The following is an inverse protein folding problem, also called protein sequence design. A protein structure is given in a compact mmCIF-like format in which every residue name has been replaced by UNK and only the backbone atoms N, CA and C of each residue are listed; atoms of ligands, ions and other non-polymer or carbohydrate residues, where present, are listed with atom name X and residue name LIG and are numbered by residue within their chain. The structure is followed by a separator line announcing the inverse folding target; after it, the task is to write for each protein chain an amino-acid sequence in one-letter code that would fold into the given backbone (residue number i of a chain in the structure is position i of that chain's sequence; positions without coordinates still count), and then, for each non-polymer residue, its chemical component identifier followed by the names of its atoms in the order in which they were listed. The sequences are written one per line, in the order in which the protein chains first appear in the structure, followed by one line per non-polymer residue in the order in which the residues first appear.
data_IF_114583312339
#
_entry.id   IF_114583312339
#
_cell.length_a   1.000
_cell.length_b   1.000
_cell.length_c   1.000
_cell.angle_alpha   90.00
_cell.angle_beta   90.00
_cell.angle_gamma   90.00
#
_symmetry.space_group_name_H-M   'P 1'
#
loop_
_entity.id
_entity.type
_entity.pdbx_description
1 polymer ?
#
# COMPACT_ATOMS: atom_id res chain seq x y z
N UNK A 1 5.56 -22.37 -13.12
CA UNK A 1 5.53 -21.97 -11.71
C UNK A 1 6.31 -20.75 -11.08
N UNK A 2 7.67 -20.87 -11.91
CA UNK A 2 8.73 -19.45 -11.70
C UNK A 2 8.29 -18.24 -12.92
N UNK A 3 7.57 -18.51 -14.12
CA UNK A 3 7.21 -17.29 -14.94
C UNK A 3 6.05 -16.48 -14.72
N UNK A 4 5.62 -17.59 -14.22
CA UNK A 4 3.97 -17.02 -13.68
C UNK A 4 4.01 -15.66 -12.76
N UNK A 5 4.89 -16.30 -11.43
CA UNK A 5 5.07 -15.74 -10.25
C UNK A 5 5.80 -14.13 -10.97
N UNK A 6 6.79 -14.47 -11.82
CA UNK A 6 7.94 -13.38 -12.49
C UNK A 6 7.00 -12.59 -12.82
N UNK A 7 6.44 -12.75 -13.52
CA UNK A 7 4.84 -11.92 -14.45
C UNK A 7 3.57 -11.71 -13.98
N UNK A 8 3.16 -11.96 -12.74
CA UNK A 8 1.78 -11.74 -12.13
C UNK A 8 2.30 -10.06 -11.83
N UNK A 9 3.58 -9.84 -10.93
CA UNK A 9 3.56 -8.47 -10.03
C UNK A 9 3.54 -7.47 -11.42
N UNK A 10 4.60 -7.67 -12.22
CA UNK A 10 4.53 -6.39 -13.41
C UNK A 10 3.41 -6.36 -14.41
N UNK A 11 2.82 -7.58 -14.28
CA UNK A 11 1.25 -7.72 -15.27
C UNK A 11 0.12 -6.94 -14.87
N UNK A 12 0.25 -7.05 -13.66
CA UNK A 12 -0.68 -6.58 -12.53
C UNK A 12 -0.39 -4.92 -12.23
N UNK A 13 0.62 -4.54 -12.19
CA UNK A 13 1.01 -3.37 -11.97
C UNK A 13 0.86 -2.49 -13.57
N UNK A 14 1.20 -3.48 -14.68
CA UNK A 14 0.85 -2.91 -15.94
C UNK A 14 -0.29 -2.55 -16.36
N UNK A 15 -1.23 -3.24 -16.00
CA UNK A 15 -3.13 -3.32 -16.07
C UNK A 15 -3.73 -2.88 -14.90
N UNK A 16 -2.83 -1.93 -13.86
CA UNK A 16 -3.51 -0.96 -12.96
C UNK A 16 -2.79 0.53 -13.69
N UNK A 17 -1.97 0.07 -14.01
CA UNK A 17 -1.16 1.57 -14.91
C UNK A 17 -2.02 2.03 -16.07
N UNK A 18 -2.00 0.60 -16.79
CA UNK A 18 -3.42 1.11 -18.04
C UNK A 18 -4.70 1.50 -17.31
N UNK A 19 -5.36 1.05 -16.03
CA UNK A 19 -6.44 1.61 -15.99
C UNK A 19 -6.19 2.88 -15.18
N UNK A 20 -5.11 3.64 -14.24
CA UNK A 20 -5.19 4.81 -14.04
C UNK A 20 -5.02 6.15 -15.24
N UNK A 21 -4.29 5.55 -16.62
CA UNK A 21 -4.22 6.38 -17.57
C UNK A 21 -5.42 6.30 -18.00
N UNK A 22 -6.36 5.33 -18.49
CA UNK A 22 -7.59 5.22 -19.17
C UNK A 22 -9.04 5.82 -18.33
N UNK A 23 -8.94 5.77 -16.70
CA UNK A 23 -9.79 6.93 -16.09
C UNK A 23 -9.44 7.57 -14.97
N UNK A 24 -8.31 8.00 -15.16
CA UNK A 24 -7.82 9.12 -14.27
C UNK A 24 -7.77 8.70 -12.93
N UNK A 25 -6.99 9.75 -12.42
CA UNK A 25 -6.16 9.82 -10.77
C UNK A 25 -7.24 9.36 -9.89
N UNK A 26 -8.42 9.48 -9.86
CA UNK A 26 -9.27 9.05 -8.70
C UNK A 26 -9.51 7.43 -9.18
N UNK A 27 -9.68 6.94 -10.23
CA UNK A 27 -9.92 5.42 -10.43
C UNK A 27 -8.41 5.17 -9.89
N UNK A 28 -6.93 5.78 -9.70
CA UNK A 28 -5.61 5.07 -9.61
C UNK A 28 -5.76 5.27 -7.97
N UNK A 29 -6.66 6.34 -7.52
CA UNK A 29 -6.86 6.03 -5.96
C UNK A 29 -7.93 4.87 -5.46
N UNK A 30 -8.65 4.49 -6.21
CA UNK A 30 -9.62 3.29 -5.58
C UNK A 30 -8.54 1.90 -6.08
N UNK A 31 -7.66 1.90 -7.09
CA UNK A 31 -6.72 0.96 -7.39
C UNK A 31 -5.88 0.39 -6.40
N UNK A 32 -5.50 1.82 -5.62
CA UNK A 32 -4.34 1.78 -4.99
C UNK A 32 -4.87 1.02 -3.49
N UNK A 33 -6.34 1.54 -3.34
CA UNK A 33 -7.04 1.27 -1.70
C UNK A 33 -7.43 -0.17 -2.07
N UNK A 34 -7.85 -0.60 -2.93
CA UNK A 34 -8.39 -2.35 -3.35
C UNK A 34 -6.93 -2.68 -3.19
N UNK A 35 -6.56 -4.18 -2.30
CA UNK A 35 -5.59 -5.09 -2.81
C UNK A 35 -5.25 -5.71 -3.72
N UNK A 36 -5.76 -4.90 -5.25
CA UNK A 36 -5.56 -5.51 -6.64
C UNK A 36 -4.43 -6.11 -6.88
N UNK A 37 -3.44 -6.10 -6.23
CA UNK A 37 -1.97 -6.82 -6.48
C UNK A 37 -1.89 -7.31 -5.41
N UNK A 38 -1.82 -7.51 -3.79
CA UNK A 38 -2.04 -7.68 -2.70
C UNK A 38 -2.48 -9.24 -2.81
N UNK A 39 -4.01 -9.07 -2.99
CA UNK A 39 -5.03 -10.61 -3.16
C UNK A 39 -4.66 -11.36 -3.28
N UNK A 40 -4.31 -11.29 -5.06
CA UNK A 40 -3.75 -12.57 -5.59
C UNK A 40 -1.95 -13.34 -4.86
N UNK A 41 -1.81 -12.18 -4.55
CA UNK A 41 -0.40 -12.91 -4.14
C UNK A 41 -0.58 -13.48 -2.34
N UNK A 42 -1.42 -12.32 -1.69
CA UNK A 42 -2.03 -13.77 -0.37
C UNK A 42 -2.51 -14.77 -0.37
N UNK A 43 -3.06 -15.14 -1.53
CA UNK A 43 -4.04 -16.38 -2.24
C UNK A 43 -3.02 -17.20 -2.37
N UNK A 44 -2.28 -16.96 -3.53
CA UNK A 44 -0.73 -17.73 -3.51
C UNK A 44 -0.08 -18.04 -1.98
N UNK A 45 0.41 -16.94 -1.38
CA UNK A 45 0.68 -17.35 0.30
C UNK A 45 -0.38 -18.28 1.08
N UNK A 46 -1.25 -18.39 0.70
CA UNK A 46 -1.83 -19.14 1.55
C UNK A 46 -2.07 -20.81 0.91
N UNK A 47 -1.90 -20.74 0.10
CA UNK A 47 -1.69 -22.45 -0.91
C UNK A 47 0.13 -22.57 -1.03
N UNK A 48 0.74 -21.92 -0.93
CA UNK A 48 1.73 -22.64 -0.52
C UNK A 48 2.50 -22.64 0.78
N UNK A 49 2.16 -21.76 1.84
CA UNK A 49 2.63 -21.39 3.08
C UNK A 49 1.73 -21.58 4.18
N UNK A 50 0.83 -21.85 3.78
CA UNK A 50 -0.64 -21.77 4.73
C UNK A 50 -1.30 -20.63 5.31
N UNK A 51 -2.31 -20.97 5.73
CA UNK A 51 -3.28 -19.74 6.04
C UNK A 51 -2.44 -19.04 7.68
N UNK A 52 -1.94 -19.18 8.03
CA UNK A 52 -1.06 -18.15 9.17
C UNK A 52 -0.27 -17.37 8.57
N UNK A 53 0.39 -17.62 7.39
CA UNK A 53 1.67 -17.10 6.86
C UNK A 53 1.23 -16.24 6.17
N UNK A 54 -0.71 -16.76 5.45
CA UNK A 54 -1.26 -15.41 4.36
C UNK A 54 -1.96 -14.50 5.32
N UNK A 55 -2.10 -14.90 6.75
CA UNK A 55 -2.55 -14.05 7.38
C UNK A 55 -1.85 -12.71 8.13
N UNK A 56 -0.56 -13.18 8.40
CA UNK A 56 0.44 -12.43 8.51
C UNK A 56 0.98 -11.24 7.45
N UNK A 57 1.25 -11.54 6.46
CA UNK A 57 1.37 -10.86 5.01
C UNK A 57 0.23 -10.09 4.81
N UNK A 58 -0.57 -10.46 4.79
CA UNK A 58 -1.86 -9.68 4.60
C UNK A 58 -2.26 -8.69 5.79
N UNK A 59 -1.64 -8.77 7.04
CA UNK A 59 -1.79 -7.81 8.31
C UNK A 59 -0.68 -6.58 7.64
N UNK A 60 0.80 -7.26 7.59
CA UNK A 60 1.91 -6.46 7.09
C UNK A 60 1.48 -5.66 5.78
N UNK A 61 0.72 -5.87 4.82
CA UNK A 61 0.11 -5.28 3.77
C UNK A 61 -0.61 -4.33 4.18
N UNK A 62 -1.51 -4.59 5.10
CA UNK A 62 -2.30 -3.55 5.01
C UNK A 62 -1.63 -2.26 6.13
N UNK A 63 -0.56 -2.65 7.19
CA UNK A 63 0.22 -1.53 7.74
C UNK A 63 0.85 -0.82 6.72
N UNK A 64 1.96 -1.86 5.82
CA UNK A 64 2.31 -0.79 4.75
C UNK A 64 1.78 -0.36 4.39
N UNK A 65 0.35 -0.59 3.53
CA UNK A 65 -0.19 0.84 3.37
C UNK A 65 -0.66 1.74 4.01
N UNK A 66 -1.18 2.02 5.21
CA UNK A 66 -0.94 2.92 5.78
C UNK A 66 0.05 4.30 6.08
N UNK A 67 1.56 3.54 5.97
CA UNK A 67 2.33 3.90 5.93
C UNK A 67 3.21 4.60 4.91
N UNK A 68 2.64 4.10 3.85
CA UNK A 68 2.80 4.47 2.62
C UNK A 68 2.27 5.73 2.30
N UNK A 69 0.69 5.95 2.87
CA UNK A 69 -0.05 6.78 3.28
C UNK A 69 0.74 7.81 3.47
N UNK A 70 1.27 7.84 4.53
CA UNK A 70 2.04 9.14 5.32
C UNK A 70 3.48 9.47 4.85
N UNK A 71 4.37 8.51 4.08
CA UNK A 71 5.32 8.93 3.26
C UNK A 71 4.54 9.70 1.95
N UNK A 72 3.27 9.54 1.43
CA UNK A 72 2.64 10.23 0.07
C UNK A 72 2.40 11.79 0.53
N UNK A 73 1.90 11.52 1.56
CA UNK A 73 1.22 13.11 2.28
C UNK A 73 2.81 13.73 2.48
N UNK A 74 3.12 13.13 3.58
CA UNK A 74 4.51 14.02 3.72
C UNK A 74 5.50 14.54 2.39
N UNK A 75 5.52 13.89 1.52
CA UNK A 75 6.00 14.15 0.64
C UNK A 75 5.95 15.31 -0.25
N UNK A 76 3.98 15.39 -0.26
CA UNK A 76 3.08 16.33 -0.76
C UNK A 76 3.83 17.64 -0.10
N UNK A 77 3.36 17.53 1.42
CA UNK A 77 3.43 19.05 2.34
C UNK A 77 5.36 19.34 2.04
N UNK A 78 6.06 18.50 2.02
CA UNK A 78 7.44 19.26 1.89
C UNK A 78 7.83 19.16 0.62
N UNK A 79 7.55 19.42 -0.45
CA UNK A 79 7.95 19.52 -1.66
C UNK A 79 7.47 20.63 -2.03
N UNK A 80 6.18 21.41 -1.53
CA UNK A 80 6.09 23.10 -1.82
C UNK A 80 6.87 23.84 -1.40
N UNK A 81 8.04 23.23 -0.23
CA UNK A 81 9.29 24.24 -0.08
C UNK A 81 10.21 23.81 -0.30
N UNK A 82 10.77 22.50 -0.36
CA UNK A 82 11.87 21.86 -0.62
C UNK A 82 12.64 20.85 -1.72
N UNK A 83 14.09 21.33 -1.88
CA UNK A 83 13.87 19.92 -3.25
C UNK A 83 13.75 18.77 -3.20
N UNK A 84 13.88 17.92 -4.24
CA UNK A 84 13.29 16.55 -4.16
C UNK A 84 14.39 15.52 -3.09
N UNK A 85 15.39 16.14 -2.69
CA UNK A 85 16.23 15.06 -2.31
C UNK A 85 15.64 14.92 -0.43
N UNK A 86 15.18 15.92 0.26
CA UNK A 86 14.85 16.38 1.15
C UNK A 86 13.34 15.99 1.64
N UNK A 87 12.51 15.98 0.38
CA UNK A 87 11.28 15.39 0.59
C UNK A 87 11.22 13.86 0.25
N UNK A 88 12.28 13.26 -0.21
CA UNK A 88 12.24 11.91 -0.26
C UNK A 88 12.84 10.82 1.08
N UNK A 89 13.39 12.35 1.80
CA UNK A 89 14.26 11.63 2.86
C UNK A 89 13.43 11.81 3.81
N UNK A 90 12.71 13.12 3.85
CA UNK A 90 11.82 13.10 4.72
C UNK A 90 9.89 11.88 4.58
N UNK A 91 9.74 11.90 3.52
CA UNK A 91 9.06 10.47 2.97
C UNK A 91 9.14 9.50 3.85
N UNK A 92 10.73 9.12 3.13
CA UNK A 92 11.62 7.91 4.51
C UNK A 92 11.26 7.22 5.81
N UNK A 93 11.77 8.84 6.24
CA UNK A 93 11.74 8.87 7.92
C UNK A 93 10.27 8.89 8.40
N UNK A 94 9.28 9.50 7.81
CA UNK A 94 7.86 9.34 8.49
C UNK A 94 7.06 7.91 7.64
N UNK A 95 7.58 7.46 6.80
CA UNK A 95 7.34 5.95 6.42
C UNK A 95 8.17 5.12 7.67
N UNK A 96 8.84 5.05 7.59
CA UNK A 96 9.81 4.23 8.79
C UNK A 96 9.49 4.46 10.41
N UNK A 97 8.76 5.50 10.73
CA UNK A 97 8.41 5.90 11.61
C UNK A 97 6.68 5.23 11.84
N UNK A 98 5.69 5.56 10.95
CA UNK A 98 4.68 5.05 10.47
C UNK A 98 4.49 3.42 10.65
N UNK A 99 6.06 2.86 10.56
CA UNK A 99 5.95 1.53 10.44
C UNK A 99 6.43 1.11 11.77
N UNK A 100 6.83 1.42 12.48
CA UNK A 100 7.73 0.71 13.37
C UNK A 100 6.36 1.31 14.69
N UNK A 101 5.62 2.50 14.44
CA UNK A 101 4.58 3.09 15.62
C UNK A 101 3.30 1.84 15.27
N UNK A 102 2.97 1.11 13.91
CA UNK A 102 2.04 0.24 13.45
C UNK A 102 1.98 -0.77 13.93
N UNK A 103 3.16 -1.06 13.85
CA UNK A 103 3.93 -2.16 14.17
C UNK A 103 4.60 -2.94 15.81
N UNK A 104 4.58 -1.31 17.14
CA UNK A 104 4.53 -1.39 18.00
C UNK A 104 3.24 -1.80 18.52
N UNK A 105 1.89 -1.29 18.22
CA UNK A 105 0.68 -1.41 18.21
C UNK A 105 -0.18 -2.29 18.03
N UNK A 106 0.36 -3.62 17.13
CA UNK A 106 -0.50 -4.58 16.83
C UNK A 106 -2.03 -4.31 16.79
N UNK A 107 -2.18 -3.56 15.79
CA UNK A 107 -3.16 -3.26 15.79
C UNK A 107 -4.18 -4.20 15.30
N UNK A 108 -5.29 -4.86 15.77
CA UNK A 108 -6.00 -5.95 15.26
C UNK A 108 -6.64 -5.73 13.91
N UNK A 109 -7.07 -6.31 12.69
CA UNK A 109 -6.81 -6.72 11.29
C UNK A 109 -8.21 -5.53 11.13
N UNK A 110 -8.84 -5.88 11.84
CA UNK A 110 -10.93 -4.82 11.72
C UNK A 110 -9.87 -3.31 11.55
N UNK A 111 -9.19 -2.78 12.69
CA UNK A 111 -8.91 -1.35 12.94
C UNK A 111 -7.91 -0.87 12.04
N UNK A 112 -7.13 -1.54 11.04
CA UNK A 112 -6.24 -1.61 10.43
C UNK A 112 -6.90 -1.36 8.94
N UNK A 113 -7.80 -1.89 8.39
CA UNK A 113 -9.37 -2.56 7.56
C UNK A 113 -10.07 -1.03 7.72
N UNK A 114 -10.21 -0.60 8.56
CA UNK A 114 -11.29 0.74 9.10
C UNK A 114 -10.68 1.68 8.94
N UNK A 115 -9.46 1.73 9.38
CA UNK A 115 -8.42 2.84 9.05
C UNK A 115 -8.19 3.25 7.04
N UNK A 116 -7.55 1.99 6.92
CA UNK A 116 -7.75 2.38 5.37
C UNK A 116 -8.46 2.68 4.51
N UNK A 117 -10.26 2.05 4.95
CA UNK A 117 -11.26 2.81 4.35
C UNK A 117 -11.67 4.24 4.70
N UNK A 118 -11.29 4.63 6.42
CA UNK A 118 -11.02 5.93 6.42
C UNK A 118 -10.42 7.14 5.52
N UNK A 119 -8.75 6.78 5.46
CA UNK A 119 -8.19 7.58 4.52
C UNK A 119 -8.71 7.73 3.46
N UNK A 120 -9.00 6.53 2.49
CA UNK A 120 -9.36 6.60 1.50
C UNK A 120 -10.52 7.23 1.11
N UNK A 121 -11.86 7.50 1.99
CA UNK A 121 -12.70 8.27 2.01
C UNK A 121 -12.53 9.90 2.72
N UNK A 122 -11.65 9.71 3.51
CA UNK A 122 -11.29 11.23 3.73
C UNK A 122 -10.37 12.35 2.59
N UNK A 123 -9.62 11.01 1.92
CA UNK A 123 -9.05 11.83 0.82
C UNK A 123 -9.87 12.15 -0.76
N UNK A 124 -11.24 11.92 -0.55
CA UNK A 124 -12.25 12.35 -1.53
C UNK A 124 -13.21 13.77 -1.21
N UNK A 125 -12.98 14.49 -0.19
CA UNK A 125 -13.34 15.96 0.15
C UNK A 125 -11.81 16.85 -0.34
#
# INVERSE_FOLDING_TARGET
MLVLKLLLVPGLVAVVTLAVRRWGPAVGGWLAGLPVVAGPVLVFYALEQGDAFAARAAHGTLTGLLATTVFVVTYATVSKRYPWQICVAAGWTAFAGAVTALNHTQLSLGVSLACVVASTVAGRR
#
